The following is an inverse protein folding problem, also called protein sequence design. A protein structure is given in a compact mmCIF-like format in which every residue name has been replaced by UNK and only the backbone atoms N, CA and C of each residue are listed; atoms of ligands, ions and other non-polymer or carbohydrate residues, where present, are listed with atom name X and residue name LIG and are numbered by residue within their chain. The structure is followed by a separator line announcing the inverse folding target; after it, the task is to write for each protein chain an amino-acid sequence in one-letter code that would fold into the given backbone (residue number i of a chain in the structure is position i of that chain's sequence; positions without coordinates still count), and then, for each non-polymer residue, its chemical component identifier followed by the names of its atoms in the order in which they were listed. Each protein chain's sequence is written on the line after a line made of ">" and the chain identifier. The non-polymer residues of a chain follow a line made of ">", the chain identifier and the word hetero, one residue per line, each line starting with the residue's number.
data_IF_556696329116
#
_entry.id   IF_556696329116
#
_cell.length_a   1.000
_cell.length_b   1.000
_cell.length_c   1.000
_cell.angle_alpha   90.00
_cell.angle_beta   90.00
_cell.angle_gamma   90.00
#
_symmetry.space_group_name_H-M   'P 1'
#
loop_
_entity.id
_entity.type
_entity.pdbx_description
1 polymer ?
#
# COMPACT_ATOMS: atom_id res chain seq x y z
N UNK A 1 -10.00 -17.28 2.27
CA UNK A 1 -10.43 -16.05 2.09
C UNK A 1 -9.87 -14.98 3.42
N UNK A 2 -9.23 -14.25 3.16
CA UNK A 2 -8.62 -13.03 3.85
C UNK A 2 -9.47 -12.65 5.06
N UNK A 3 -9.58 -12.65 6.46
CA UNK A 3 -10.02 -12.20 7.10
C UNK A 3 -10.28 -10.63 7.61
N UNK A 4 -11.28 -10.06 6.03
CA UNK A 4 -11.23 -8.41 6.28
C UNK A 4 -11.74 -7.42 7.51
N UNK A 5 -11.38 -6.96 7.74
CA UNK A 5 -12.28 -6.14 9.05
C UNK A 5 -12.57 -4.69 8.63
N UNK A 6 -14.25 -5.06 8.56
CA UNK A 6 -14.98 -3.55 7.86
C UNK A 6 -15.74 -2.85 9.33
N UNK A 7 -15.01 -3.01 10.33
CA UNK A 7 -15.68 -2.29 11.61
C UNK A 7 -15.30 -0.95 11.46
N UNK A 8 -15.80 0.47 11.28
CA UNK A 8 -15.92 1.86 11.34
C UNK A 8 -16.03 1.86 12.80
N UNK A 9 -15.67 3.37 13.10
CA UNK A 9 -15.54 3.89 14.65
C UNK A 9 -16.82 4.61 14.08
N UNK A 10 -17.92 4.19 15.30
CA UNK A 10 -19.32 4.97 15.56
C UNK A 10 -19.32 6.13 16.26
N UNK A 11 -19.32 7.54 15.50
CA UNK A 11 -18.94 8.95 16.16
C UNK A 11 -20.03 9.04 16.65
N UNK A 12 -19.88 9.74 17.67
CA UNK A 12 -20.81 10.51 18.61
C UNK A 12 -20.57 11.97 18.93
N UNK A 13 -21.79 12.34 18.83
CA UNK A 13 -21.78 13.54 19.16
C UNK A 13 -20.96 13.78 20.90
N UNK A 14 -19.98 14.79 21.02
CA UNK A 14 -19.59 15.21 22.63
C UNK A 14 -18.81 13.65 22.87
N UNK A 15 -18.49 12.74 21.56
CA UNK A 15 -17.33 11.78 22.20
C UNK A 15 -16.00 12.33 22.50
N UNK A 16 -15.01 11.80 23.66
CA UNK A 16 -14.11 11.89 23.77
C UNK A 16 -13.15 11.42 22.83
N UNK A 17 -12.08 12.02 21.95
CA UNK A 17 -11.20 11.33 21.12
C UNK A 17 -10.29 11.00 21.37
N UNK A 18 -9.56 9.76 20.86
CA UNK A 18 -8.60 9.25 21.44
C UNK A 18 -7.66 8.71 19.88
N UNK A 19 -6.24 8.48 19.93
CA UNK A 19 -5.80 7.88 19.12
C UNK A 19 -6.14 6.40 18.46
N UNK A 20 -7.09 5.99 19.00
CA UNK A 20 -7.74 4.43 19.03
C UNK A 20 -8.83 4.98 17.87
N UNK A 21 -9.89 5.73 17.98
CA UNK A 21 -10.55 6.10 17.40
C UNK A 21 -9.30 6.54 15.40
N UNK A 22 -8.38 7.18 15.91
CA UNK A 22 -8.22 7.05 14.41
C UNK A 22 -7.26 6.30 13.65
N UNK A 23 -6.77 5.51 14.28
CA UNK A 23 -6.36 4.12 13.89
C UNK A 23 -7.29 3.18 13.37
N UNK A 24 -8.36 3.09 14.36
CA UNK A 24 -9.19 2.08 13.90
C UNK A 24 -10.39 2.60 12.53
N UNK A 25 -10.19 3.77 12.32
CA UNK A 25 -10.92 4.50 11.17
C UNK A 25 -9.90 4.11 9.82
N UNK A 26 -8.96 4.60 10.06
CA UNK A 26 -7.59 4.75 9.26
C UNK A 26 -8.05 3.08 8.71
N UNK A 27 -7.86 1.78 9.58
CA UNK A 27 -8.07 0.42 9.38
C UNK A 27 -8.97 0.32 8.53
N UNK A 28 -10.52 0.81 8.88
CA UNK A 28 -11.70 0.55 8.25
C UNK A 28 -11.40 0.85 6.46
N UNK A 29 -11.03 2.50 6.26
CA UNK A 29 -10.59 2.60 5.22
C UNK A 29 -9.58 1.43 4.41
N UNK A 30 -8.44 1.36 4.69
CA UNK A 30 -7.73 0.46 4.24
C UNK A 30 -8.40 -1.22 3.67
N UNK A 31 -8.74 -1.58 4.86
CA UNK A 31 -9.61 -3.12 4.92
C UNK A 31 -10.94 -2.34 3.74
N UNK A 32 -11.54 -1.44 3.65
CA UNK A 32 -12.76 -1.29 3.13
C UNK A 32 -12.60 -1.01 1.30
N UNK A 33 -10.92 -0.39 1.09
CA UNK A 33 -10.30 -0.32 -0.22
C UNK A 33 -9.81 -2.10 -0.74
N UNK A 34 -9.13 -2.53 0.33
CA UNK A 34 -8.65 -3.90 -0.14
C UNK A 34 -10.31 -4.83 -0.52
N UNK A 35 -11.45 -4.79 0.55
CA UNK A 35 -12.27 -5.60 -0.39
C UNK A 35 -12.82 -5.36 -1.29
N UNK A 36 -13.07 -3.83 -1.78
CA UNK A 36 -13.45 -3.26 -3.13
C UNK A 36 -12.36 -4.11 -4.10
N UNK A 37 -11.02 -4.26 -3.81
CA UNK A 37 -10.07 -4.59 -4.94
C UNK A 37 -10.01 -5.97 -5.12
N UNK A 38 -10.91 -6.74 -4.14
CA UNK A 38 -10.57 -8.50 -4.02
C UNK A 38 -11.14 -8.85 -5.22
N UNK A 39 -11.66 -8.37 -6.48
CA UNK A 39 -12.25 -8.74 -7.50
C UNK A 39 -11.26 -8.37 -8.72
N UNK A 40 -10.46 -7.61 -8.99
CA UNK A 40 -9.76 -6.95 -9.59
C UNK A 40 -8.25 -8.01 -10.25
N UNK A 41 -8.27 -9.52 -9.71
CA UNK A 41 -7.76 -10.26 -10.01
C UNK A 41 -5.74 -10.19 -10.05
N UNK A 42 -5.58 -8.87 -9.96
CA UNK A 42 -4.10 -8.66 -9.68
C UNK A 42 -3.82 -7.46 -8.75
N UNK A 43 -3.95 -7.52 -7.17
CA UNK A 43 -4.29 -7.29 -5.74
C UNK A 43 -2.75 -6.78 -5.16
N UNK A 44 -1.96 -6.98 -5.82
CA UNK A 44 -0.57 -6.39 -5.99
C UNK A 44 0.87 -6.91 -6.50
N UNK A 45 2.04 -6.12 -6.48
CA UNK A 45 2.92 -5.70 -7.34
C UNK A 45 3.32 -4.81 -7.72
N UNK A 46 4.60 -4.49 -8.96
CA UNK A 46 4.72 -3.13 -9.31
C UNK A 46 3.75 -2.36 -10.40
N UNK A 47 3.87 -0.90 -10.09
CA UNK A 47 2.69 -0.09 -10.69
C UNK A 47 2.67 0.02 -11.76
N UNK A 48 2.08 -0.43 -12.74
CA UNK A 48 2.24 -0.46 -14.25
C UNK A 48 1.97 0.91 -15.22
N UNK A 49 1.72 2.22 -14.28
CA UNK A 49 1.41 3.33 -15.08
C UNK A 49 1.70 4.48 -14.33
N UNK A 50 2.74 5.01 -14.33
CA UNK A 50 3.25 6.38 -13.81
C UNK A 50 2.42 7.75 -14.38
N UNK A 51 1.30 8.01 -13.06
CA UNK A 51 0.35 9.06 -13.17
C UNK A 51 1.78 10.58 -13.34
N UNK A 52 3.15 10.65 -13.39
CA UNK A 52 4.13 11.33 -13.68
C UNK A 52 4.56 11.56 -14.44
N UNK A 53 4.76 10.03 -15.66
CA UNK A 53 5.38 10.06 -16.55
C UNK A 53 6.58 9.78 -16.09
N UNK A 54 7.47 9.49 -15.03
CA UNK A 54 8.76 9.00 -14.16
C UNK A 54 8.15 7.54 -14.20
N UNK A 55 9.12 6.44 -14.66
CA UNK A 55 9.31 5.54 -14.47
C UNK A 55 8.98 4.80 -13.11
N UNK A 56 8.05 3.96 -13.13
CA UNK A 56 7.16 3.28 -11.64
C UNK A 56 8.59 2.44 -10.70
N UNK A 57 9.80 2.04 -11.52
CA UNK A 57 10.68 1.40 -11.18
C UNK A 57 12.04 1.86 -11.60
N UNK A 58 12.92 2.53 -10.65
CA UNK A 58 14.05 2.61 -11.40
C UNK A 58 15.02 1.96 -10.56
N UNK A 59 16.18 1.41 -11.28
CA UNK A 59 17.19 0.32 -10.89
C UNK A 59 18.94 1.05 -11.27
N UNK A 60 19.36 1.49 -10.65
CA UNK A 60 21.35 1.59 -10.74
C UNK A 60 21.89 0.02 -10.83
N UNK A 61 22.62 -0.25 -11.49
CA UNK A 61 23.08 -1.69 -11.87
C UNK A 61 24.78 -1.14 -11.81
N UNK A 62 25.62 -1.22 -10.57
CA UNK A 62 26.97 -1.28 -10.79
C UNK A 62 27.63 -2.56 -10.69
N UNK A 63 28.64 -3.10 -11.34
CA UNK A 63 29.51 -4.05 -11.69
C UNK A 63 31.02 -3.59 -10.90
N UNK A 64 31.64 -4.30 -10.34
CA UNK A 64 32.70 -4.11 -9.82
C UNK A 64 33.66 -5.73 -9.38
N UNK A 65 34.56 -5.97 -10.62
CA UNK A 65 34.92 -7.41 -10.22
C UNK A 65 33.40 -8.28 -10.57
N UNK A 66 33.64 -9.35 -9.56
CA UNK A 66 32.37 -10.74 -9.29
C UNK A 66 31.52 -9.95 -9.08
N UNK A 67 31.24 -8.79 -8.36
CA UNK A 67 30.84 -8.23 -7.95
C UNK A 67 29.15 -7.26 -8.63
N UNK A 68 27.92 -7.46 -8.44
CA UNK A 68 26.81 -6.83 -9.03
C UNK A 68 25.90 -5.88 -8.04
N UNK A 69 25.90 -4.85 -8.02
CA UNK A 69 25.33 -4.09 -6.60
C UNK A 69 24.00 -3.40 -7.61
N UNK A 70 22.75 -3.71 -7.00
CA UNK A 70 21.75 -3.31 -7.54
C UNK A 70 21.17 -2.45 -6.41
N UNK A 71 20.58 -1.05 -6.76
CA UNK A 71 20.24 -0.19 -6.02
C UNK A 71 18.94 0.35 -6.62
N UNK A 72 17.85 0.49 -5.95
CA UNK A 72 16.70 1.06 -6.02
C UNK A 72 16.64 2.35 -6.13
N UNK A 73 16.83 3.08 -6.74
CA UNK A 73 16.27 4.36 -6.83
C UNK A 73 14.83 5.21 -6.51
N UNK A 74 14.11 4.35 -7.38
CA UNK A 74 12.96 4.38 -7.24
C UNK A 74 11.92 3.40 -6.79
N UNK A 75 11.01 2.59 -6.36
CA UNK A 75 9.84 1.54 -6.67
C UNK A 75 8.48 2.44 -6.94
N UNK A 76 7.70 2.13 -6.92
CA UNK A 76 6.19 2.37 -6.85
C UNK A 76 5.52 0.95 -6.63
N UNK A 77 5.28 0.94 -5.99
CA UNK A 77 4.26 -0.76 -5.55
C UNK A 77 3.28 -0.87 -4.52
N UNK A 78 2.58 -1.98 -4.96
CA UNK A 78 1.30 -2.36 -3.99
C UNK A 78 2.13 -3.85 -3.27
N UNK A 79 2.37 -3.46 -2.32
CA UNK A 79 2.36 -5.34 -1.10
C UNK A 79 1.06 -5.76 -1.43
N UNK A 80 1.24 -7.38 -0.95
CA UNK A 80 0.11 -8.39 -0.50
C UNK A 80 -0.23 -7.78 0.30
N UNK A 81 0.04 -6.67 1.44
CA UNK A 81 -0.72 -6.17 2.35
C UNK A 81 -1.87 -5.16 2.26
N UNK A 82 -1.68 -4.42 0.93
CA UNK A 82 -2.45 -3.81 0.42
C UNK A 82 -1.46 -2.31 0.68
N UNK A 83 -0.44 -2.01 1.28
CA UNK A 83 0.49 -1.31 1.31
C UNK A 83 0.97 -0.62 0.04
N UNK A 84 1.10 0.69 -0.23
CA UNK A 84 1.38 1.69 -1.31
C UNK A 84 3.07 1.94 -0.72
N UNK A 85 4.19 1.44 -1.56
CA UNK A 85 5.21 2.10 -1.51
C UNK A 85 5.50 3.18 -2.94
#
# INVERSE_FOLDING_TARGET
>A
MSNLNLYSVNWQDGMLITQRHLMDQEKYFEELVRWHALNTGYGYGLISKSFTGKATLNLNLTVNGDRLRVEVSRCQALTPGGHYI
#
